data_IF_123567015512
#
_entry.id   IF_123567015512
#
_cell.length_a   1.000
_cell.length_b   1.000
_cell.length_c   1.000
_cell.angle_alpha   90.00
_cell.angle_beta   90.00
_cell.angle_gamma   90.00
#
_symmetry.space_group_name_H-M   'P 1'
#
loop_
_entity.id
_entity.type
_entity.pdbx_description
1 polymer ?
#
# COMPACT_ATOMS: atom_id res chain seq x y z
N UNK A 1 24.53 -4.65 28.53
CA UNK A 1 23.19 -4.47 27.13
C UNK A 1 23.87 -3.80 26.27
N UNK A 2 24.54 -4.88 25.28
CA UNK A 2 24.10 -4.29 24.00
C UNK A 2 23.32 -3.98 22.98
N UNK A 3 22.78 -2.63 22.76
CA UNK A 3 21.54 -2.37 22.84
C UNK A 3 21.78 -2.63 20.56
N UNK A 4 20.86 -2.87 19.86
CA UNK A 4 20.96 -2.53 18.34
C UNK A 4 21.00 -1.56 17.69
N UNK A 5 21.36 -1.24 16.75
CA UNK A 5 21.44 -0.43 15.81
C UNK A 5 20.08 0.11 15.13
N UNK A 6 20.18 1.61 14.69
CA UNK A 6 19.14 2.70 14.58
C UNK A 6 19.27 2.73 13.27
N UNK A 7 18.45 2.74 12.33
CA UNK A 7 18.61 3.80 11.23
C UNK A 7 17.21 3.95 10.86
N UNK A 8 17.53 5.77 10.18
CA UNK A 8 16.53 6.34 9.71
C UNK A 8 16.39 6.49 8.33
N UNK A 9 15.30 6.35 7.36
CA UNK A 9 14.84 6.40 5.94
C UNK A 9 13.95 7.49 6.16
N UNK A 10 14.16 8.67 5.83
CA UNK A 10 13.58 9.68 4.97
C UNK A 10 12.89 9.19 3.74
N UNK A 11 11.98 10.56 3.55
CA UNK A 11 11.29 10.36 1.83
C UNK A 11 10.43 8.72 1.63
N UNK A 12 10.17 9.09 2.34
CA UNK A 12 8.82 7.62 2.47
C UNK A 12 7.41 8.38 2.32
N UNK A 13 6.86 7.43 2.04
CA UNK A 13 4.74 8.03 2.09
C UNK A 13 4.57 6.61 2.49
N UNK A 14 2.74 7.11 2.98
CA UNK A 14 2.11 6.11 3.54
C UNK A 14 0.74 6.02 2.48
N UNK A 15 0.84 4.73 1.84
CA UNK A 15 -0.22 4.29 1.19
C UNK A 15 -1.50 3.65 1.70
N UNK A 16 -2.99 4.10 2.30
CA UNK A 16 -3.83 3.47 2.76
C UNK A 16 -4.86 3.11 2.18
N UNK A 17 -5.33 2.13 1.76
CA UNK A 17 -6.73 1.69 1.24
C UNK A 17 -7.23 1.31 1.94
N UNK A 18 -8.64 2.32 2.46
CA UNK A 18 -9.72 2.42 3.59
C UNK A 18 -11.15 1.80 2.78
N UNK A 19 -11.78 0.88 3.31
CA UNK A 19 -13.10 0.24 2.97
C UNK A 19 -13.74 -0.01 4.04
N UNK A 20 -14.62 -0.33 4.08
CA UNK A 20 -16.11 -0.62 4.94
C UNK A 20 -16.27 -2.00 4.54
N UNK A 21 -16.11 -2.62 2.88
CA UNK A 21 -16.69 -3.34 1.81
C UNK A 21 -15.17 -4.29 2.12
N UNK A 22 -14.07 -3.56 2.91
CA UNK A 22 -12.62 -4.54 2.47
C UNK A 22 -12.81 -5.85 2.63
N UNK A 23 -13.40 -6.44 3.78
CA UNK A 23 -13.39 -7.49 4.38
C UNK A 23 -14.22 -8.38 3.15
N UNK A 24 -15.51 -7.79 2.47
CA UNK A 24 -16.13 -8.56 1.44
C UNK A 24 -15.33 -8.73 0.47
N UNK A 25 -14.50 -7.78 0.17
CA UNK A 25 -13.66 -8.04 -1.40
C UNK A 25 -12.04 -9.21 -1.21
N UNK A 26 -12.39 -9.96 -1.12
CA UNK A 26 -11.67 -11.31 -1.15
C UNK A 26 -10.56 -11.20 -2.23
N UNK A 27 -9.23 -11.03 -1.79
CA UNK A 27 -8.24 -10.48 -2.73
C UNK A 27 -8.07 -9.32 -3.20
N UNK A 28 -8.24 -8.10 -2.51
CA UNK A 28 -8.04 -7.09 -2.50
C UNK A 28 -6.56 -6.43 -1.89
N UNK A 29 -6.67 -6.95 -0.95
CA UNK A 29 -4.87 -6.51 -0.77
C UNK A 29 -3.72 -7.25 -1.72
N UNK A 30 -3.78 -8.29 -2.08
CA UNK A 30 -3.40 -9.29 -2.98
C UNK A 30 -2.71 -7.94 -4.76
N UNK A 31 -4.43 -7.57 -5.36
CA UNK A 31 -4.50 -7.04 -5.94
C UNK A 31 -4.39 -5.19 -5.59
N UNK A 32 -4.07 -5.31 -4.92
CA UNK A 32 -3.67 -3.63 -4.23
C UNK A 32 -2.08 -3.88 -4.74
N UNK A 33 -1.21 -5.06 -4.14
CA UNK A 33 0.04 -5.01 -4.11
C UNK A 33 0.62 -5.26 -5.60
N UNK A 34 -0.57 -5.71 -6.40
CA UNK A 34 0.24 -6.77 -7.49
C UNK A 34 0.37 -5.10 -8.57
N UNK A 35 -1.05 -4.45 -8.57
CA UNK A 35 -0.84 -2.90 -9.12
C UNK A 35 0.30 -2.40 -8.84
N UNK A 36 0.94 -2.44 -7.28
CA UNK A 36 1.84 -1.06 -7.17
C UNK A 36 3.44 -2.31 -8.05
N UNK A 37 3.66 -3.80 -7.91
CA UNK A 37 4.50 -4.68 -8.29
C UNK A 37 4.35 -4.44 -9.76
N UNK A 38 3.79 -4.44 -10.41
CA UNK A 38 3.27 -4.29 -11.89
C UNK A 38 3.47 -2.95 -12.46
N UNK A 39 3.12 -2.17 -11.82
CA UNK A 39 3.67 -1.18 -11.93
C UNK A 39 5.44 -0.45 -11.93
N UNK A 40 6.03 -1.46 -11.31
CA UNK A 40 7.50 -0.94 -10.72
C UNK A 40 7.56 -0.26 -9.72
N UNK A 41 6.48 -0.08 -8.70
CA UNK A 41 6.56 0.69 -7.51
C UNK A 41 6.95 -0.14 -6.36
N UNK A 42 8.32 0.20 -5.59
CA UNK A 42 8.78 -0.75 -4.77
C UNK A 42 7.77 -0.63 -3.29
N UNK A 43 7.80 -1.62 -2.47
CA UNK A 43 7.12 -1.42 -1.18
C UNK A 43 8.20 -1.78 -0.11
N UNK A 44 8.38 -0.97 0.37
CA UNK A 44 9.68 -0.65 1.66
C UNK A 44 9.17 -1.47 2.99
N UNK A 45 7.81 -1.38 3.03
CA UNK A 45 6.40 -1.72 4.37
C UNK A 45 5.12 -1.92 3.81
N UNK A 46 4.96 -3.22 4.13
CA UNK A 46 3.41 -3.35 4.61
C UNK A 46 2.53 -3.69 5.95
N UNK A 47 1.58 -2.75 6.21
CA UNK A 47 0.77 -2.87 7.74
C UNK A 47 -0.53 -2.65 7.37
N UNK A 48 -0.82 -4.51 7.38
CA UNK A 48 -2.17 -4.83 7.50
C UNK A 48 -2.64 -5.37 9.13
N UNK A 49 -3.57 -4.32 9.16
CA UNK A 49 -4.04 -4.79 10.69
C UNK A 49 -5.06 -6.00 10.85
N UNK A 50 -5.73 -6.38 11.85
CA UNK A 50 -6.41 -7.46 12.09
C UNK A 50 -8.13 -7.10 11.75
N UNK A 51 -8.19 -6.07 11.64
CA UNK A 51 -9.11 -5.49 10.67
C UNK A 51 -9.20 -4.91 9.50
N UNK A 52 -9.71 -5.88 8.80
CA UNK A 52 -9.77 -6.15 7.14
C UNK A 52 -10.14 -4.87 6.54
N UNK A 53 -10.32 -3.72 7.22
CA UNK A 53 -11.25 -2.23 6.94
C UNK A 53 -9.82 -1.52 6.41
N UNK A 54 -8.36 -1.60 6.58
CA UNK A 54 -7.61 -0.82 6.24
C UNK A 54 -6.21 -1.56 5.82
N UNK A 55 -5.62 -1.53 5.12
CA UNK A 55 -4.22 -1.81 3.70
C UNK A 55 -3.16 -0.65 3.65
N UNK A 56 -2.43 -0.37 4.59
CA UNK A 56 -1.42 0.43 4.33
C UNK A 56 -0.32 0.03 3.62
N UNK A 57 0.72 0.40 2.91
CA UNK A 57 2.13 0.04 2.23
C UNK A 57 2.84 1.72 2.69
N UNK A 58 3.83 1.45 2.97
CA UNK A 58 4.93 2.40 3.04
C UNK A 58 5.89 2.56 1.55
N UNK A 59 5.87 3.44 0.73
CA UNK A 59 7.01 3.54 -0.48
C UNK A 59 7.38 4.88 -0.65
N UNK A 60 8.61 5.03 -1.74
CA UNK A 60 9.36 6.02 -2.20
C UNK A 60 8.26 7.24 -2.45
N UNK A 61 8.50 8.15 -1.33
CA UNK A 61 7.91 10.00 -1.20
C UNK A 61 7.18 10.11 -3.15
N UNK A 62 8.67 10.13 -3.92
CA UNK A 62 8.43 10.16 -5.17
C UNK A 62 7.84 9.78 -5.79
N UNK A 63 6.86 8.45 -5.54
CA UNK A 63 6.46 7.72 -5.88
C UNK A 63 5.03 7.90 -6.00
N UNK A 64 4.45 8.88 -5.10
CA UNK A 64 3.23 8.69 -4.29
C UNK A 64 2.40 9.18 -5.20
N UNK A 65 2.27 10.31 -5.96
CA UNK A 65 1.45 10.41 -7.35
C UNK A 65 1.10 9.23 -8.19
N UNK A 66 2.30 8.68 -8.37
CA UNK A 66 2.13 7.56 -9.32
C UNK A 66 1.65 5.99 -9.44
N UNK A 67 1.57 6.12 -7.96
CA UNK A 67 0.95 4.98 -6.98
C UNK A 67 -0.69 5.23 -6.67
N UNK A 68 -0.57 6.52 -6.47
CA UNK A 68 -2.06 6.73 -6.51
C UNK A 68 -2.96 6.53 -7.68
N UNK A 69 -2.20 6.94 -8.51
CA UNK A 69 -2.99 7.01 -10.03
C UNK A 69 -3.33 5.65 -10.30
N UNK A 70 -1.91 4.62 -10.12
CA UNK A 70 -2.27 3.45 -11.08
C UNK A 70 -3.19 2.62 -10.02
N UNK A 71 -2.96 2.84 -8.87
CA UNK A 71 -4.06 1.93 -7.49
C UNK A 71 -5.74 2.85 -7.75
N UNK A 72 -5.84 3.62 -7.99
CA UNK A 72 -7.12 4.18 -8.15
C UNK A 72 -7.57 3.87 -9.43
N UNK A 73 -6.92 3.85 -10.66
CA UNK A 73 -7.41 3.38 -12.26
C UNK A 73 -7.93 2.07 -12.05
N UNK A 74 -6.49 0.92 -11.54
CA UNK A 74 -6.93 -0.47 -11.28
C UNK A 74 -7.86 -1.21 -10.69
N UNK A 75 -7.91 -0.03 -9.26
CA UNK A 75 -9.00 -0.91 -8.59
C UNK A 75 -10.72 -0.01 -8.75
N UNK A 76 -10.57 1.14 -9.30
CA UNK A 76 -11.84 1.67 -9.38
C UNK A 76 -12.19 2.25 -9.96
N UNK A 77 -11.56 2.57 -11.11
CA UNK A 77 -11.83 2.60 -12.34
C UNK A 77 -12.71 1.84 -13.57
N UNK A 78 -12.67 0.37 -13.12
CA UNK A 78 -13.37 -0.82 -13.74
C UNK A 78 -14.59 -1.28 -12.98
N UNK A 79 -15.04 -0.24 -11.77
CA UNK A 79 -16.01 -1.12 -11.24
C UNK A 79 -17.58 -0.13 -11.04
N UNK A 80 -17.33 0.26 -12.62
CA UNK A 80 -18.97 0.84 -13.31
C UNK A 80 -19.83 -0.46 -13.43
#
# INVERSE_FOLDING_TARGET
SVWGDIDLVPGLAVISLVGRQLRSMVGISGRFFSVLGENGINIEMISQGASEINISCVIEEAEANRALNVVHTNLFTFLD
#
